data_IF_204881329749
#
_entry.id   IF_204881329749
#
_cell.length_a   1.000
_cell.length_b   1.000
_cell.length_c   1.000
_cell.angle_alpha   90.00
_cell.angle_beta   90.00
_cell.angle_gamma   90.00
#
_symmetry.space_group_name_H-M   'P 1'
#
loop_
_entity.id
_entity.type
_entity.pdbx_description
1 polymer ?
#
# COMPACT_ATOMS: atom_id res chain seq x y z
N UNK A 1 -17.00 1.50 -24.24
CA UNK A 1 -16.52 1.59 -22.92
C UNK A 1 -17.26 1.40 -21.48
N UNK A 2 -17.27 0.47 -20.90
CA UNK A 2 -17.62 -0.52 -19.63
C UNK A 2 -17.29 0.91 -18.71
N UNK A 3 -17.90 1.72 -17.92
CA UNK A 3 -17.32 2.90 -16.49
C UNK A 3 -16.26 1.30 -15.83
N UNK A 4 -15.44 1.94 -15.30
CA UNK A 4 -14.71 1.27 -14.35
C UNK A 4 -15.33 1.90 -12.59
N UNK A 5 -16.13 1.15 -12.28
CA UNK A 5 -16.52 0.91 -11.22
C UNK A 5 -17.07 -0.67 -11.21
N UNK A 6 -16.60 -0.94 -10.23
CA UNK A 6 -17.32 -2.38 -9.85
C UNK A 6 -18.46 -2.02 -8.85
N UNK A 7 -19.91 -2.26 -9.41
CA UNK A 7 -21.19 -2.35 -8.48
C UNK A 7 -20.99 -3.94 -7.70
N UNK A 8 -20.94 -3.87 -6.49
CA UNK A 8 -20.70 -4.33 -5.70
C UNK A 8 -22.31 -5.25 -5.02
N UNK A 9 -23.38 -4.17 -5.25
CA UNK A 9 -24.35 -4.59 -4.80
C UNK A 9 -26.07 -4.68 -5.56
N UNK A 10 -25.34 -5.32 -7.27
CA UNK A 10 -26.13 -6.05 -8.09
C UNK A 10 -27.63 -4.66 -8.32
N UNK A 11 -27.19 -3.49 -8.52
CA UNK A 11 -27.65 -2.34 -8.48
C UNK A 11 -28.36 -1.63 -6.94
N UNK A 12 -28.47 -2.31 -6.36
CA UNK A 12 -28.92 -1.89 -5.36
C UNK A 12 -27.82 -1.18 -4.35
N UNK A 13 -27.68 -0.31 -4.09
CA UNK A 13 -27.31 0.76 -3.11
C UNK A 13 -27.95 0.77 -1.99
N UNK A 14 -27.09 0.33 -0.90
CA UNK A 14 -28.14 0.86 0.69
C UNK A 14 -28.15 2.23 0.73
N UNK A 15 -29.50 2.50 1.42
CA UNK A 15 -29.83 3.49 1.52
C UNK A 15 -29.24 4.61 2.16
N UNK A 16 -28.34 3.92 3.32
CA UNK A 16 -27.29 5.02 3.83
C UNK A 16 -25.91 5.12 3.42
N UNK A 17 -25.74 4.87 1.86
CA UNK A 17 -24.69 5.06 1.41
C UNK A 17 -24.49 5.96 0.22
N UNK A 18 -23.13 6.85 0.06
CA UNK A 18 -23.41 7.69 -1.07
C UNK A 18 -22.19 7.48 -2.13
N UNK A 19 -22.72 7.87 -3.66
CA UNK A 19 -21.52 8.14 -4.43
C UNK A 19 -20.75 8.98 -4.06
N UNK A 20 -19.74 9.58 -4.28
CA UNK A 20 -18.54 9.88 -4.34
C UNK A 20 -17.35 9.53 -5.33
N UNK A 21 -16.68 10.72 -5.30
CA UNK A 21 -15.32 10.55 -6.51
C UNK A 21 -13.84 10.40 -5.14
N UNK A 22 -13.19 9.98 -5.40
CA UNK A 22 -11.48 9.79 -4.52
C UNK A 22 -11.34 10.58 -4.38
N UNK A 23 -11.20 11.77 -5.55
CA UNK A 23 -10.79 13.33 -5.13
C UNK A 23 -11.64 14.10 -4.09
N UNK A 24 -12.62 13.54 -3.88
CA UNK A 24 -13.40 14.15 -2.92
C UNK A 24 -13.57 13.49 -1.53
N UNK A 25 -13.00 12.19 -1.47
CA UNK A 25 -12.82 11.55 -0.32
C UNK A 25 -11.47 11.37 0.23
N UNK A 26 -10.31 11.95 -0.63
CA UNK A 26 -9.31 11.96 -0.17
C UNK A 26 -8.14 12.87 -0.99
N UNK A 27 -7.11 13.49 -0.57
CA UNK A 27 -5.74 14.11 -0.75
C UNK A 27 -5.14 13.08 -1.60
N UNK A 28 -4.96 13.91 -3.41
CA UNK A 28 -3.86 12.85 -4.05
C UNK A 28 -2.91 13.79 -4.38
N UNK A 29 -1.95 12.64 -4.52
CA UNK A 29 -0.55 13.55 -5.03
C UNK A 29 0.11 12.73 -5.40
N UNK A 30 0.96 12.80 -6.58
CA UNK A 30 2.01 12.28 -7.18
C UNK A 30 3.19 12.00 -6.57
N UNK A 31 3.91 10.60 -6.97
CA UNK A 31 5.05 10.47 -6.33
C UNK A 31 6.08 11.75 -6.91
N UNK A 32 7.01 12.28 -5.83
CA UNK A 32 8.53 12.71 -6.45
C UNK A 32 9.74 13.15 -6.76
N UNK A 33 10.72 13.08 -7.00
CA UNK A 33 11.73 12.42 -7.31
C UNK A 33 12.38 11.77 -6.14
N UNK A 34 13.79 11.17 -6.31
CA UNK A 34 14.08 10.53 -5.18
C UNK A 34 14.80 11.50 -4.12
N UNK A 35 15.11 10.45 -2.70
CA UNK A 35 15.78 12.18 -1.84
C UNK A 35 17.07 12.54 -1.71
N UNK A 36 17.87 13.13 -1.48
CA UNK A 36 19.05 12.99 -1.75
C UNK A 36 19.91 11.85 -0.49
N UNK A 37 19.38 12.01 0.85
CA UNK A 37 19.91 11.30 0.91
C UNK A 37 18.97 9.15 1.23
N UNK A 38 19.87 8.81 0.63
CA UNK A 38 19.36 7.40 0.53
C UNK A 38 20.23 6.18 0.79
N UNK A 39 19.50 5.26 1.38
CA UNK A 39 20.37 4.00 2.33
C UNK A 39 19.89 2.97 1.54
N UNK A 40 20.28 1.87 0.90
CA UNK A 40 19.51 0.47 0.76
C UNK A 40 19.19 -0.34 1.71
N UNK A 41 19.85 0.14 3.03
CA UNK A 41 19.05 -1.03 4.24
C UNK A 41 18.58 0.28 5.28
N UNK A 42 17.59 -0.18 6.23
CA UNK A 42 17.08 0.92 7.28
C UNK A 42 18.73 1.15 8.59
N UNK A 43 19.04 2.55 8.74
CA UNK A 43 20.01 2.67 9.28
C UNK A 43 19.36 3.38 10.37
N UNK A 44 19.99 4.06 11.54
CA UNK A 44 19.50 5.43 12.45
C UNK A 44 19.16 6.78 11.63
N UNK A 45 20.00 7.16 10.87
CA UNK A 45 19.68 7.77 9.89
C UNK A 45 18.62 8.02 8.58
N UNK A 46 18.89 6.91 8.23
CA UNK A 46 17.63 6.59 7.19
C UNK A 46 16.46 5.65 7.61
N UNK A 47 15.75 6.49 8.57
CA UNK A 47 14.22 5.08 9.11
C UNK A 47 13.11 4.92 7.96
N UNK A 48 13.07 5.84 7.53
CA UNK A 48 11.73 6.08 6.62
C UNK A 48 11.54 5.37 5.18
N UNK A 49 10.92 4.28 4.66
CA UNK A 49 10.98 3.78 3.36
C UNK A 49 10.16 4.79 2.44
N UNK A 50 11.33 4.68 1.30
CA UNK A 50 11.01 4.99 -0.20
C UNK A 50 10.34 3.99 -0.78
N UNK A 51 9.29 4.61 -1.11
CA UNK A 51 7.91 3.20 -2.14
C UNK A 51 8.32 3.94 -3.58
N UNK A 52 8.59 2.76 -4.44
CA UNK A 52 8.31 3.10 -6.30
C UNK A 52 7.17 2.27 -6.66
N UNK A 53 7.07 2.21 -8.08
CA UNK A 53 6.39 1.52 -8.50
C UNK A 53 6.66 -0.14 -9.24
N UNK A 54 7.84 -0.44 -8.18
CA UNK A 54 7.91 -1.87 -8.30
C UNK A 54 7.09 -3.02 -7.62
N UNK A 55 6.90 -4.20 -8.01
CA UNK A 55 5.65 -4.91 -6.98
C UNK A 55 7.42 -6.00 -5.98
N UNK A 56 7.87 -5.68 -6.64
CA UNK A 56 9.08 -6.58 -5.71
C UNK A 56 9.25 -5.60 -4.21
N UNK A 57 9.07 -6.89 -3.62
CA UNK A 57 9.36 -6.21 -1.67
C UNK A 57 7.94 -4.74 -1.71
N UNK A 58 6.65 -5.12 -2.25
CA UNK A 58 5.57 -3.78 -2.11
C UNK A 58 5.85 -2.45 -2.40
N UNK A 59 7.13 -2.47 -3.80
CA UNK A 59 8.05 -1.68 -4.03
C UNK A 59 8.62 -0.89 -2.97
N UNK A 60 9.62 -1.19 -1.94
CA UNK A 60 10.28 -0.87 -1.05
C UNK A 60 11.38 -0.62 -2.17
N UNK A 61 12.44 1.07 -2.33
CA UNK A 61 13.42 1.35 -2.88
C UNK A 61 14.58 1.72 -2.11
N UNK A 62 14.14 1.57 -0.83
CA UNK A 62 15.38 2.17 -0.01
C UNK A 62 14.85 3.14 1.17
N UNK A 63 15.62 3.54 2.19
CA UNK A 63 15.59 4.49 3.31
C UNK A 63 15.98 5.57 3.02
N UNK A 64 15.30 6.62 3.58
CA UNK A 64 15.48 8.26 4.30
C UNK A 64 15.38 8.81 5.37
N UNK A 65 16.27 9.89 5.23
CA UNK A 65 15.78 10.61 6.97
C UNK A 65 14.35 11.72 7.28
N UNK A 66 13.73 11.90 5.97
CA UNK A 66 12.48 12.45 6.41
C UNK A 66 11.83 11.74 5.73
N UNK A 67 10.26 11.52 6.03
CA UNK A 67 9.16 11.26 5.80
C UNK A 67 8.48 12.32 4.71
N UNK A 68 7.68 12.12 3.96
CA UNK A 68 6.87 12.80 3.12
C UNK A 68 5.49 13.07 3.15
N UNK A 69 5.05 11.40 3.18
CA UNK A 69 3.50 11.20 4.06
C UNK A 69 4.00 10.49 5.28
N UNK A 70 3.00 11.20 6.41
CA UNK A 70 2.88 10.80 7.63
C UNK A 70 2.04 9.98 8.40
N UNK A 71 0.72 10.01 7.39
CA UNK A 71 -0.87 9.35 7.44
C UNK A 71 -0.74 8.48 6.81
N UNK A 72 -1.40 7.40 7.62
CA UNK A 72 -1.79 6.04 7.01
C UNK A 72 -2.77 6.07 5.44
N UNK A 73 -2.33 5.69 4.67
CA UNK A 73 -2.76 5.76 3.19
C UNK A 73 -2.42 4.90 2.24
N UNK A 74 -2.67 4.93 0.80
CA UNK A 74 -2.80 4.11 -0.06
C UNK A 74 -1.95 4.43 -0.99
N UNK A 75 -1.06 3.61 -1.82
CA UNK A 75 -0.12 4.10 -2.96
C UNK A 75 -0.53 3.01 -3.95
N UNK A 76 -0.77 3.53 -5.35
CA UNK A 76 -1.83 2.89 -6.55
C UNK A 76 -0.36 3.40 -7.55
N UNK A 77 0.17 2.21 -8.31
CA UNK A 77 1.10 2.35 -9.02
C UNK A 77 0.43 2.73 -10.67
N UNK A 78 1.35 3.93 -11.24
CA UNK A 78 0.22 4.90 -12.39
C UNK A 78 1.40 4.43 -13.44
N UNK A 79 2.41 3.47 -13.56
CA UNK A 79 2.85 3.13 -14.69
C UNK A 79 3.74 1.81 -14.38
N UNK A 80 3.64 1.10 -15.89
CA UNK A 80 4.61 -0.14 -15.73
C UNK A 80 3.44 -0.92 -15.11
N UNK A 81 3.01 -1.21 -13.72
CA UNK A 81 2.33 -1.65 -13.23
C UNK A 81 1.50 -1.41 -12.68
N UNK A 82 0.13 -0.71 -13.40
CA UNK A 82 -1.30 0.40 -13.14
C UNK A 82 -1.48 -0.36 -12.12
N UNK A 83 -2.29 -0.34 -11.34
CA UNK A 83 -3.26 -0.81 -10.67
C UNK A 83 -2.63 -1.24 -9.53
N UNK A 84 -1.35 -1.51 -9.44
CA UNK A 84 -0.78 -2.12 -8.27
C UNK A 84 -1.32 -0.90 -6.78
N UNK A 85 -2.14 -2.01 -5.42
CA UNK A 85 -2.43 -1.01 -4.83
C UNK A 85 -2.30 -1.55 -3.24
N UNK A 86 -1.04 -0.52 -2.71
CA UNK A 86 -0.98 -1.00 -1.05
C UNK A 86 -1.07 -0.21 -0.42
N UNK A 87 -1.43 -0.84 0.72
CA UNK A 87 -1.65 0.19 2.35
C UNK A 87 -0.44 0.18 2.78
N UNK A 88 -0.54 1.88 3.17
CA UNK A 88 1.03 2.57 4.22
C UNK A 88 0.43 2.50 5.18
N UNK A 89 1.00 2.07 6.75
CA UNK A 89 0.92 2.21 7.82
C UNK A 89 2.19 2.84 9.06
N UNK A 90 2.95 3.41 7.95
CA UNK A 90 3.54 4.08 8.77
C UNK A 90 4.59 4.95 7.53
N UNK A 91 5.04 6.52 8.45
CA UNK A 91 5.84 7.19 7.71
C UNK A 91 6.86 7.08 6.73
N UNK A 92 6.31 7.52 5.19
CA UNK A 92 7.53 7.19 3.95
C UNK A 92 7.93 8.17 3.04
N UNK A 93 8.30 7.77 1.72
CA UNK A 93 8.28 8.80 0.90
C UNK A 93 8.05 7.98 -0.41
N UNK A 94 6.86 8.37 -1.17
CA UNK A 94 6.19 7.71 -2.48
C UNK A 94 7.15 8.82 -3.56
N UNK A 95 7.98 7.35 -4.48
CA UNK A 95 8.69 8.48 -5.63
C UNK A 95 8.02 8.27 -6.61
N UNK A 96 8.67 8.56 -7.97
CA UNK A 96 8.05 8.73 -9.53
C UNK A 96 7.29 7.55 -9.64
N UNK A 97 5.85 7.76 -10.11
CA UNK A 97 4.74 6.23 -11.20
C UNK A 97 4.28 5.78 -9.73
N UNK A 98 4.46 7.01 -8.28
CA UNK A 98 3.39 6.51 -7.42
C UNK A 98 2.11 7.57 -7.42
N UNK A 99 0.75 7.18 -7.23
CA UNK A 99 -0.25 8.17 -7.00
C UNK A 99 -0.35 7.55 -5.55
N UNK A 100 -0.44 8.47 -4.65
CA UNK A 100 -0.78 8.26 -3.10
C UNK A 100 -1.87 8.86 -2.74
N UNK A 101 -2.89 8.23 -1.63
CA UNK A 101 -4.03 8.40 -1.53
C UNK A 101 -4.73 8.88 0.12
N UNK A 102 -3.76 10.01 0.49
CA UNK A 102 -4.54 10.00 2.16
C UNK A 102 -6.00 10.39 2.14
N UNK A 103 -6.32 9.06 3.16
CA UNK A 103 -7.99 9.70 3.35
C UNK A 103 -8.58 10.48 3.79
N UNK A 104 -9.38 11.17 3.48
CA UNK A 104 -10.39 12.49 4.60
C UNK A 104 -10.89 11.65 5.99
N UNK A 105 -10.58 11.69 6.75
CA UNK A 105 -10.41 10.87 8.14
C UNK A 105 -12.10 11.01 8.51
N UNK A 106 -12.75 11.93 7.91
CA UNK A 106 -14.43 11.72 8.21
C UNK A 106 -15.18 11.18 7.49
N UNK A 107 -15.03 10.55 6.21
CA UNK A 107 -15.42 10.30 5.04
C UNK A 107 -14.42 8.36 4.81
N UNK A 108 -14.06 8.10 5.01
CA UNK A 108 -13.36 6.63 5.18
C UNK A 108 -11.96 6.42 5.38
N UNK A 109 -11.42 5.13 6.09
CA UNK A 109 -10.66 4.69 6.39
C UNK A 109 -9.64 4.13 5.18
N UNK A 110 -8.36 4.71 5.51
CA UNK A 110 -7.62 3.67 4.42
C UNK A 110 -7.12 2.29 3.87
N UNK A 111 -8.34 1.82 5.10
CA UNK A 111 -8.10 0.06 5.06
C UNK A 111 -9.53 -0.37 4.31
N UNK A 112 -10.61 0.81 4.58
CA UNK A 112 -11.81 0.34 3.34
C UNK A 112 -11.46 1.08 2.06
N UNK A 113 -10.53 2.28 1.94
CA UNK A 113 -10.37 2.61 0.45
C UNK A 113 -9.16 1.83 -0.14
N UNK A 114 -8.18 0.54 0.55
CA UNK A 114 -7.35 0.28 -0.08
C UNK A 114 -7.97 -1.35 -0.45
N UNK A 115 -9.17 -1.90 0.26
CA UNK A 115 -9.83 -2.80 0.11
C UNK A 115 -10.57 -2.67 -1.35
N UNK A 116 -11.37 -1.53 -0.93
CA UNK A 116 -12.18 -1.02 -2.29
C UNK A 116 -11.47 -1.17 -3.29
N UNK A 117 -9.92 -0.40 -3.40
CA UNK A 117 -8.81 -0.31 -4.50
C UNK A 117 -8.68 -1.63 -4.90
N UNK A 118 -8.50 -2.59 -4.38
CA UNK A 118 -8.04 -3.90 -4.76
C UNK A 118 -8.94 -4.36 -5.75
N UNK A 119 -10.44 -4.52 -5.37
CA UNK A 119 -11.69 -4.85 -6.01
C UNK A 119 -11.39 -4.21 -7.57
N UNK A 120 -11.34 -3.02 -7.65
CA UNK A 120 -11.16 -2.41 -9.20
C UNK A 120 -10.01 -2.98 -9.94
N UNK A 121 -10.79 -3.32 -11.41
CA UNK A 121 -9.56 -3.17 -12.58
C UNK A 121 -9.28 -1.95 -12.50
N UNK A 122 -8.14 -1.59 -12.41
CA UNK A 122 -7.60 0.17 -12.90
C UNK A 122 -6.99 0.12 -14.03
N UNK A 123 -7.10 0.62 -14.87
CA UNK A 123 -6.17 0.59 -16.63
C UNK A 123 -5.76 2.48 -16.42
N UNK A 124 -5.18 2.53 -17.00
CA UNK A 124 -4.36 3.71 -17.53
C UNK A 124 -5.21 4.50 -18.74
N UNK A 125 -4.44 5.71 -19.07
CA UNK A 125 -5.31 6.22 -20.29
C UNK A 125 -4.03 6.39 -21.01
N UNK A 126 -3.89 6.41 -22.59
CA UNK A 126 -2.78 6.62 -23.60
C UNK A 126 -3.04 5.16 -24.68
N UNK A 127 -2.60 5.50 -25.82
CA UNK A 127 -2.38 4.63 -26.64
C UNK A 127 -0.63 3.54 -26.83
N UNK A 128 0.17 4.44 -26.60
CA UNK A 128 1.13 3.88 -27.14
C UNK A 128 2.21 4.13 -25.36
N UNK A 129 2.20 4.63 -24.53
CA UNK A 129 2.09 4.06 -23.15
C UNK A 129 0.89 4.33 -22.28
N UNK A 130 0.19 3.47 -21.57
CA UNK A 130 -0.89 3.61 -20.48
C UNK A 130 -0.34 4.06 -19.37
N UNK A 131 -0.78 5.46 -18.70
CA UNK A 131 -0.75 5.93 -17.20
C UNK A 131 -2.09 6.44 -16.72
N UNK A 132 -1.81 5.80 -15.47
CA UNK A 132 -2.95 6.32 -14.38
C UNK A 132 -2.38 7.77 -14.53
N UNK A 133 -3.42 8.81 -14.54
CA UNK A 133 -2.88 10.38 -13.95
C UNK A 133 -3.71 10.50 -12.68
N UNK A 134 -3.40 11.55 -11.92
CA UNK A 134 -3.97 11.99 -10.71
C UNK A 134 -5.52 12.68 -11.28
N UNK A 135 -5.69 13.59 -12.26
CA UNK A 135 -6.62 14.23 -12.91
C UNK A 135 -7.90 12.94 -12.74
N UNK A 136 -7.20 11.94 -13.91
CA UNK A 136 -8.18 11.23 -13.89
C UNK A 136 -8.60 10.26 -12.78
N UNK A 137 -7.80 9.85 -12.20
CA UNK A 137 -7.99 9.01 -10.95
C UNK A 137 -8.74 9.56 -10.07
N UNK A 138 -8.57 11.17 -9.55
CA UNK A 138 -9.32 11.87 -8.59
C UNK A 138 -11.05 11.37 -9.45
N UNK A 139 -11.73 11.39 -10.41
CA UNK A 139 -12.79 11.13 -11.04
C UNK A 139 -13.55 10.07 -11.15
N UNK A 140 -12.68 9.09 -10.60
CA UNK A 140 -13.16 7.60 -10.04
C UNK A 140 -14.12 7.80 -8.91
N UNK A 141 -15.43 6.89 -9.45
CA UNK A 141 -16.35 6.90 -8.36
C UNK A 141 -16.08 5.63 -7.47
N UNK A 142 -16.45 6.09 -5.94
CA UNK A 142 -16.77 5.06 -5.03
C UNK A 142 -17.70 5.50 -4.41
N UNK A 143 -18.18 4.12 -3.30
CA UNK A 143 -19.48 4.29 -2.97
C UNK A 143 -18.54 4.17 -1.45
N UNK A 144 -19.62 5.63 -0.47
CA UNK A 144 -19.32 5.48 0.74
C UNK A 144 -20.22 5.09 2.15
N UNK A 145 -20.27 4.05 2.59
CA UNK A 145 -20.58 3.78 2.96
C UNK A 145 -21.28 5.22 4.96
N UNK A 146 -22.45 5.15 5.79
CA UNK A 146 -22.23 5.56 6.54
C UNK A 146 -21.17 5.79 7.46
N UNK A 147 -21.00 6.91 8.47
CA UNK A 147 -19.46 6.95 9.12
C UNK A 147 -19.70 5.96 10.09
N UNK A 148 -21.12 5.56 10.68
CA UNK A 148 -21.16 4.34 11.55
C UNK A 148 -20.77 3.31 10.89
N UNK A 149 -20.64 2.69 9.93
CA UNK A 149 -20.77 1.44 9.21
C UNK A 149 -19.15 1.54 8.53
N UNK A 150 -18.30 2.28 8.55
CA UNK A 150 -17.15 2.95 8.38
C UNK A 150 -16.39 2.74 9.43
N UNK A 151 -16.58 3.00 10.90
CA UNK A 151 -15.92 3.17 11.33
C UNK A 151 -16.14 1.55 12.30
N UNK A 152 -17.30 1.07 12.43
CA UNK A 152 -17.67 -0.40 12.51
C UNK A 152 -16.89 -1.30 11.69
N UNK A 153 -16.54 -1.40 10.96
CA UNK A 153 -15.84 -2.10 9.57
C UNK A 153 -14.20 -1.71 10.16
N UNK A 154 -13.90 -0.50 10.16
CA UNK A 154 -12.37 -0.35 10.49
C UNK A 154 -12.02 -1.36 12.07
N UNK A 155 -12.86 -0.65 13.13
CA UNK A 155 -12.48 -1.46 14.00
C UNK A 155 -13.10 -2.73 14.09
N UNK A 156 -13.49 -3.89 12.98
CA UNK A 156 -13.09 -4.80 12.82
C UNK A 156 -12.32 -5.73 11.84
N UNK A 157 -11.53 -4.37 11.36
CA UNK A 157 -10.60 -4.99 10.05
C UNK A 157 -9.05 -4.62 10.80
N UNK A 158 -8.94 -3.82 11.94
CA UNK A 158 -8.01 -3.16 12.29
C UNK A 158 -6.69 -4.21 13.09
N UNK A 159 -7.45 -5.42 13.88
CA UNK A 159 -6.81 -6.24 14.55
C UNK A 159 -6.25 -7.19 13.49
N UNK A 160 -6.64 -7.80 12.23
CA UNK A 160 -6.18 -8.41 11.31
C UNK A 160 -4.95 -8.08 9.81
N UNK A 161 -5.34 -6.31 10.02
CA UNK A 161 -4.42 -5.77 9.37
C UNK A 161 -2.98 -5.78 10.46
N UNK A 162 -3.32 -5.36 12.12
CA UNK A 162 -2.11 -5.64 12.38
C UNK A 162 -1.16 -6.77 12.70
N UNK A 163 -2.48 -8.11 12.47
CA UNK A 163 -1.72 -9.56 12.50
C UNK A 163 -0.99 -9.23 11.66
N UNK A 164 -1.44 -9.18 10.23
CA UNK A 164 -0.79 -9.19 8.69
C UNK A 164 0.51 -8.37 9.09
N UNK A 165 0.69 -7.17 9.52
CA UNK A 165 1.91 -6.35 9.74
C UNK A 165 2.92 -6.82 10.74
N UNK A 166 2.69 -7.72 11.05
CA UNK A 166 3.37 -8.45 12.80
C UNK A 166 4.08 -9.81 12.23
N UNK A 167 3.23 -10.53 11.34
CA UNK A 167 3.67 -11.66 10.28
C UNK A 167 4.71 -11.07 9.41
N UNK A 168 4.31 -9.92 8.57
CA UNK A 168 5.27 -9.47 7.48
C UNK A 168 6.92 -9.33 8.38
N UNK A 169 6.94 -8.58 9.58
CA UNK A 169 8.32 -8.31 10.56
C UNK A 169 8.25 -9.51 10.88
N UNK A 170 7.76 -10.63 10.91
CA UNK A 170 8.25 -12.10 12.05
C UNK A 170 8.93 -12.80 10.79
N UNK A 171 8.29 -12.39 9.42
CA UNK A 171 8.62 -13.44 8.42
C UNK A 171 10.10 -12.61 8.02
N UNK A 172 10.28 -12.02 7.76
CA UNK A 172 11.36 -11.00 7.37
C UNK A 172 12.87 -11.45 8.57
N UNK A 173 12.51 -11.31 9.96
CA UNK A 173 13.48 -11.97 11.09
C UNK A 173 13.83 -13.48 10.47
N UNK A 174 12.47 -14.11 10.45
CA UNK A 174 13.02 -15.63 9.95
C UNK A 174 13.85 -16.12 8.56
N UNK A 175 13.19 -15.26 8.05
CA UNK A 175 14.41 -14.88 6.46
C UNK A 175 15.65 -14.97 6.69
N UNK A 176 16.29 -13.92 7.33
CA UNK A 176 17.30 -13.40 7.72
C UNK A 176 17.69 -14.08 8.49
N UNK A 177 17.69 -14.72 9.30
CA UNK A 177 18.48 -16.27 10.67
C UNK A 177 18.34 -17.39 9.47
N UNK A 178 17.58 -17.60 8.56
CA UNK A 178 17.43 -19.03 7.59
C UNK A 178 18.33 -18.15 6.62
N UNK A 179 19.04 -17.39 6.01
CA UNK A 179 19.59 -17.33 5.55
C UNK A 179 21.17 -16.68 5.85
N UNK A 180 21.60 -16.70 7.38
CA UNK A 180 22.51 -16.38 8.11
C UNK A 180 22.87 -17.94 8.51
N UNK A 181 22.02 -18.91 9.02
CA UNK A 181 22.18 -20.14 9.57
C UNK A 181 22.86 -20.79 8.40
N UNK A 182 22.12 -21.20 7.52
CA UNK A 182 22.10 -22.14 6.53
C UNK A 182 23.57 -22.43 5.78
N UNK A 183 24.06 -21.13 5.49
CA UNK A 183 25.73 -21.08 4.97
C UNK A 183 26.76 -22.33 6.29
N UNK A 184 26.03 -21.37 7.22
CA UNK A 184 27.39 -22.12 8.54
C UNK A 184 27.27 -23.69 8.66
N UNK A 185 26.02 -24.41 8.42
CA UNK A 185 25.33 -25.55 8.46
C UNK A 185 25.94 -26.33 7.62
N UNK A 186 26.00 -25.62 6.01
CA UNK A 186 26.58 -26.58 5.30
C UNK A 186 28.34 -26.72 4.99
N UNK A 187 28.71 -25.54 5.66
CA UNK A 187 30.55 -25.31 5.58
C UNK A 187 30.96 -26.39 7.40
N UNK A 188 29.72 -26.82 7.98
CA UNK A 188 29.81 -27.24 8.91
C UNK A 188 30.49 -26.68 10.30
N UNK A 189 30.61 -25.23 10.34
CA UNK A 189 30.93 -24.72 11.34
C UNK A 189 29.67 -24.29 12.65
N UNK A 190 28.40 -24.94 12.35
CA UNK A 190 27.69 -25.05 12.92
C UNK A 190 27.05 -26.33 13.01
N UNK A 191 27.58 -27.65 14.19
CA UNK A 191 26.69 -28.78 14.19
C UNK A 191 25.52 -28.37 15.04
N UNK A 192 24.89 -29.63 14.58
CA UNK A 192 23.98 -30.07 15.25
C UNK A 192 23.19 -31.10 15.72
N UNK A 193 24.12 -32.42 15.61
CA UNK A 193 23.96 -33.58 15.62
C UNK A 193 23.56 -33.46 17.39
N UNK A 194 23.71 -32.85 18.50
CA UNK A 194 22.92 -32.61 19.51
C UNK A 194 22.25 -32.35 19.61
N UNK A 195 21.13 -32.22 18.78
CA UNK A 195 19.81 -31.14 18.55
C UNK A 195 18.87 -32.35 18.89
N UNK A 196 18.08 -32.65 19.66
CA UNK A 196 16.64 -33.24 19.62
C UNK A 196 15.63 -32.90 19.25
N UNK A 197 15.43 -33.09 17.57
CA UNK A 197 14.22 -32.37 16.72
C UNK A 197 12.54 -33.67 16.66
#
# INVERSE_FOLDING_TARGET
MRPLYFEPFNNQKPNNWTISTLGNISIMSAGGDKPQNVSQTKTNLCQYPIYSNSLSKEGLYGFTDKPKISEESVTVSARGTIGYVCLRHIPYVPIVRLITLVPKTEAISAKYLYLWLKQLHIVGTGTTQQQLTVPGFQKTKILVPSQEIVTLFTTMVAPLFQKIWSNQIENRKLSSLRNMLLPKLMSGELDVSDLDL
#
